data_IF_659066493637
#
_entry.id   IF_659066493637
#
_cell.length_a   1.000
_cell.length_b   1.000
_cell.length_c   1.000
_cell.angle_alpha   90.00
_cell.angle_beta   90.00
_cell.angle_gamma   90.00
#
_symmetry.space_group_name_H-M   'P 1'
#
loop_
_entity.id
_entity.type
_entity.pdbx_description
1 polymer ?
#
# COMPACT_ATOMS: atom_id res chain seq x y z
N UNK A 1 37.22 6.19 -7.28
CA UNK A 1 36.57 6.29 -6.06
C UNK A 1 35.70 4.96 -5.53
N UNK A 2 36.03 4.84 -4.47
CA UNK A 2 35.46 3.83 -3.96
C UNK A 2 33.71 3.63 -3.46
N UNK A 3 33.17 3.47 -4.71
CA UNK A 3 31.52 3.74 -4.71
C UNK A 3 30.98 2.55 -3.46
N UNK A 4 31.01 3.25 -2.63
CA UNK A 4 30.25 1.82 -1.33
C UNK A 4 28.89 2.75 -0.70
N UNK A 5 28.87 4.09 -1.63
CA UNK A 5 27.63 4.74 -1.14
C UNK A 5 26.40 4.07 -1.49
N UNK A 6 25.11 3.21 -1.20
CA UNK A 6 23.93 3.25 -1.66
C UNK A 6 22.98 4.02 -2.32
N UNK A 7 22.67 3.98 -3.75
CA UNK A 7 21.49 4.93 -4.26
C UNK A 7 19.97 4.60 -4.11
N UNK A 8 19.84 5.54 -3.25
CA UNK A 8 18.55 5.21 -2.94
C UNK A 8 17.63 5.94 -3.76
N UNK A 9 16.08 5.72 -4.28
CA UNK A 9 15.35 6.58 -4.94
C UNK A 9 13.54 6.40 -4.39
N UNK A 10 12.59 7.53 -4.12
CA UNK A 10 11.76 7.73 -4.23
C UNK A 10 10.57 8.29 -5.47
N UNK A 11 10.80 6.79 -6.24
CA UNK A 11 9.78 7.55 -7.23
C UNK A 11 8.44 8.25 -7.90
N UNK A 12 7.93 8.70 -6.41
CA UNK A 12 6.30 9.18 -6.04
C UNK A 12 6.22 10.40 -7.19
N UNK A 13 6.79 11.18 -7.78
CA UNK A 13 6.49 11.84 -8.51
C UNK A 13 7.10 11.57 -10.20
N UNK A 14 7.70 10.42 -10.64
CA UNK A 14 8.38 10.35 -11.43
C UNK A 14 7.72 9.25 -11.73
N UNK A 15 6.29 8.26 -11.46
CA UNK A 15 6.25 7.13 -11.00
C UNK A 15 5.70 6.71 -12.28
N UNK A 16 5.96 6.87 -13.58
CA UNK A 16 6.32 6.02 -14.81
C UNK A 16 7.53 5.61 -15.11
N UNK A 17 8.42 5.75 -14.58
CA UNK A 17 9.55 4.99 -14.70
C UNK A 17 9.78 3.96 -14.43
N UNK A 18 10.03 2.77 -14.52
CA UNK A 18 10.33 1.15 -14.68
C UNK A 18 11.87 0.82 -13.23
N UNK A 19 11.62 0.18 -12.34
CA UNK A 19 12.37 -0.22 -11.53
C UNK A 19 13.72 -0.96 -12.17
N UNK A 20 13.50 -1.50 -13.54
CA UNK A 20 14.40 -2.04 -14.12
C UNK A 20 15.14 -0.79 -14.65
N UNK A 21 14.84 0.41 -15.30
CA UNK A 21 15.38 1.51 -15.96
C UNK A 21 16.17 2.22 -14.39
N UNK A 22 15.87 2.20 -13.37
CA UNK A 22 16.66 3.01 -12.52
C UNK A 22 17.41 1.92 -11.92
N UNK A 23 17.65 0.31 -11.72
CA UNK A 23 18.55 -1.09 -11.42
C UNK A 23 19.97 -0.24 -13.08
N UNK A 24 19.26 -0.37 -14.05
CA UNK A 24 20.42 -0.15 -15.31
C UNK A 24 21.05 1.25 -15.02
N UNK A 25 20.40 1.85 -14.28
CA UNK A 25 21.33 3.40 -13.67
C UNK A 25 22.23 3.37 -12.35
N UNK A 26 22.13 2.27 -12.09
CA UNK A 26 23.09 2.03 -10.65
C UNK A 26 21.89 2.62 -9.10
N UNK A 27 21.00 2.44 -9.55
CA UNK A 27 20.07 2.44 -7.92
C UNK A 27 19.98 1.15 -7.45
N UNK A 28 19.86 1.31 -5.90
CA UNK A 28 19.88 -0.34 -5.47
C UNK A 28 18.78 -0.35 -4.69
N UNK A 29 18.41 1.04 -3.73
CA UNK A 29 16.61 1.04 -3.23
C UNK A 29 15.91 1.85 -4.08
N UNK A 30 14.50 1.00 -4.20
CA UNK A 30 13.47 2.03 -4.65
C UNK A 30 12.27 1.89 -3.21
N UNK A 31 12.37 3.14 -3.40
CA UNK A 31 10.92 2.86 -2.14
C UNK A 31 9.55 3.53 -2.79
N UNK A 32 8.85 2.73 -2.63
CA UNK A 32 7.21 3.31 -2.97
C UNK A 32 6.09 3.66 -1.50
N UNK A 33 6.81 5.28 -1.48
CA UNK A 33 6.75 5.90 -0.20
C UNK A 33 4.90 5.84 0.69
N UNK A 34 4.24 6.37 -0.03
CA UNK A 34 2.86 6.61 0.58
C UNK A 34 1.66 5.92 -0.34
N UNK A 35 2.07 5.41 -1.30
CA UNK A 35 1.06 4.38 -2.01
C UNK A 35 -0.01 3.88 -1.52
N UNK A 36 0.49 2.75 -0.59
CA UNK A 36 -0.12 1.83 0.50
C UNK A 36 -1.22 2.44 1.25
N UNK A 37 -0.66 3.46 1.89
CA UNK A 37 -2.00 4.86 2.37
C UNK A 37 -2.75 5.65 1.65
N UNK A 38 -2.44 6.25 0.48
CA UNK A 38 -2.79 6.52 -0.67
C UNK A 38 -3.80 5.55 -1.57
N UNK A 39 -3.94 4.60 -1.33
CA UNK A 39 -4.92 3.11 -2.14
C UNK A 39 -5.77 2.93 -0.67
N UNK A 40 -5.43 2.88 0.45
CA UNK A 40 -6.56 2.59 1.64
C UNK A 40 -7.31 3.59 2.25
N UNK A 41 -7.11 5.20 2.14
CA UNK A 41 -7.64 6.19 2.08
C UNK A 41 -9.26 5.61 1.33
N UNK A 42 -8.94 6.11 0.29
CA UNK A 42 -10.47 5.72 -0.68
C UNK A 42 -10.90 4.81 -0.12
N UNK A 43 -10.45 3.57 -0.20
CA UNK A 43 -11.64 2.27 0.20
C UNK A 43 -12.34 2.60 1.66
N UNK A 44 -11.57 3.26 2.52
CA UNK A 44 -11.58 3.42 3.93
C UNK A 44 -12.84 4.18 4.06
N UNK A 45 -13.06 5.63 2.94
CA UNK A 45 -14.09 6.51 2.93
C UNK A 45 -15.15 5.94 2.17
N UNK A 46 -14.83 5.19 1.16
CA UNK A 46 -15.88 4.84 0.62
C UNK A 46 -17.03 3.29 1.66
N UNK A 47 -16.15 2.96 2.30
CA UNK A 47 -16.95 1.95 3.39
C UNK A 47 -17.61 2.97 4.30
N UNK A 48 -16.89 3.51 4.79
CA UNK A 48 -17.93 4.52 6.05
C UNK A 48 -19.25 5.58 5.15
N UNK A 49 -18.69 5.96 3.87
CA UNK A 49 -20.28 6.30 3.36
C UNK A 49 -21.23 5.66 3.11
N UNK A 50 -20.81 4.12 2.28
CA UNK A 50 -21.98 3.10 2.38
C UNK A 50 -22.58 2.65 3.77
N UNK A 51 -21.41 2.38 4.73
CA UNK A 51 -22.41 2.54 6.35
C UNK A 51 -23.23 3.34 6.56
N UNK A 52 -22.93 4.59 6.33
CA UNK A 52 -23.55 5.96 7.30
C UNK A 52 -24.79 6.16 5.95
N UNK A 53 -25.38 5.76 4.75
CA UNK A 53 -25.69 5.50 3.65
C UNK A 53 -26.83 4.68 4.12
N UNK A 54 -26.35 3.46 4.44
CA UNK A 54 -27.55 2.03 4.93
C UNK A 54 -27.85 2.22 6.36
N UNK A 55 -27.44 2.72 7.43
CA UNK A 55 -27.40 2.49 8.94
C UNK A 55 -27.06 0.81 9.00
N UNK A 56 -26.25 0.67 8.40
CA UNK A 56 -25.52 -0.95 8.75
C UNK A 56 -24.43 -1.00 7.61
N UNK A 57 -23.58 -2.32 8.31
CA UNK A 57 -22.16 -2.49 7.14
C UNK A 57 -22.33 -4.31 6.01
N UNK A 58 -23.78 -4.58 5.88
CA UNK A 58 -24.10 -5.48 5.13
C UNK A 58 -23.29 -5.26 3.52
N UNK A 59 -23.26 -4.21 3.10
CA UNK A 59 -22.81 -3.94 1.71
C UNK A 59 -21.64 -3.88 1.76
N UNK A 60 -20.90 -3.40 2.80
CA UNK A 60 -19.41 -3.57 2.58
C UNK A 60 -18.63 -5.04 3.16
N UNK A 61 -19.16 -5.70 3.32
CA UNK A 61 -18.90 -7.01 3.92
C UNK A 61 -17.93 -7.58 2.36
N UNK A 62 -18.67 -7.75 1.34
CA UNK A 62 -17.65 -8.37 0.47
C UNK A 62 -16.60 -7.46 -0.09
N UNK A 63 -16.47 -6.18 0.55
CA UNK A 63 -15.13 -5.09 -0.16
C UNK A 63 -14.11 -5.41 1.23
N UNK A 64 -14.86 -6.05 3.02
CA UNK A 64 -13.47 -6.27 3.89
C UNK A 64 -13.06 -7.57 3.63
N UNK A 65 -11.41 -7.37 4.34
CA UNK A 65 -11.13 -8.73 4.47
C UNK A 65 -11.66 -9.68 5.47
N UNK A 66 -11.25 -10.80 5.30
CA UNK A 66 -12.48 -12.35 5.94
C UNK A 66 -11.63 -11.38 7.36
N UNK A 67 -12.78 -11.93 8.30
CA UNK A 67 -12.36 -11.98 9.53
C UNK A 67 -11.21 -12.84 10.28
N UNK A 68 -11.01 -14.02 9.52
CA UNK A 68 -10.40 -15.06 10.04
C UNK A 68 -8.39 -14.58 9.38
N UNK A 69 -8.98 -13.90 7.98
CA UNK A 69 -7.71 -13.31 7.73
C UNK A 69 -6.75 -12.28 8.22
N UNK A 70 -7.77 -11.04 9.11
CA UNK A 70 -7.54 -10.40 9.90
C UNK A 70 -6.88 -10.75 11.24
N UNK A 71 -6.90 -11.75 11.63
CA UNK A 71 -7.19 -12.15 12.91
C UNK A 71 -5.49 -13.03 12.59
N UNK A 72 -5.42 -14.20 11.55
CA UNK A 72 -4.23 -14.51 11.37
C UNK A 72 -2.68 -13.39 11.06
N UNK A 73 -3.31 -12.07 10.76
CA UNK A 73 -1.92 -11.05 10.83
C UNK A 73 -1.02 -10.51 12.37
N UNK A 74 -2.11 -10.87 13.01
CA UNK A 74 -1.86 -10.77 14.85
C UNK A 74 -1.58 -12.18 15.29
N UNK A 75 -0.11 -11.99 15.68
CA UNK A 75 0.51 -13.42 15.96
C UNK A 75 0.22 -13.60 17.50
N UNK A 76 -0.70 -14.95 17.27
CA UNK A 76 -1.20 -15.42 18.85
C UNK A 76 -3.00 -15.15 19.50
N UNK A 77 -3.89 -14.56 18.39
CA UNK A 77 -5.34 -14.75 17.81
C UNK A 77 -5.45 -15.45 17.47
N UNK A 78 -5.34 -16.65 17.18
CA UNK A 78 -5.78 -18.15 16.84
C UNK A 78 -4.89 -19.48 18.02
#
# INVERSE_FOLDING_TARGET
MNNDALLVVVPTSFNSVYEKELEAHGVNVVIYANQMLRSSYPAMLNTARTILENGRCLEVDAKCMPVNEILNLIPGTV
#
